data_IF_062859423793
#
_entry.id   IF_062859423793
#
_cell.length_a   1.000
_cell.length_b   1.000
_cell.length_c   1.000
_cell.angle_alpha   90.00
_cell.angle_beta   90.00
_cell.angle_gamma   90.00
#
_symmetry.space_group_name_H-M   'P 1'
#
loop_
_entity.id
_entity.type
_entity.pdbx_description
1 polymer ?
#
# COMPACT_ATOMS: atom_id res chain seq x y z
N UNK A 1 -8.34 53.52 -54.85
CA UNK A 1 -9.17 52.55 -54.62
C UNK A 1 -9.06 51.15 -54.51
N UNK A 2 -9.11 50.41 -54.08
CA UNK A 2 -9.10 48.61 -54.08
C UNK A 2 -8.96 48.47 -52.43
N UNK A 3 -10.40 48.29 -52.18
CA UNK A 3 -10.29 48.09 -50.87
C UNK A 3 -10.41 46.41 -50.43
N UNK A 4 -9.00 46.03 -50.13
CA UNK A 4 -8.76 44.39 -50.19
C UNK A 4 -9.14 44.19 -48.44
N UNK A 5 -10.13 44.32 -47.60
CA UNK A 5 -10.98 43.20 -46.75
C UNK A 5 -10.05 41.86 -46.81
N UNK A 6 -8.69 42.04 -46.07
CA UNK A 6 -8.78 40.74 -45.85
C UNK A 6 -9.41 39.87 -44.10
N UNK A 7 -10.40 39.50 -44.67
CA UNK A 7 -10.97 39.02 -43.57
C UNK A 7 -9.90 37.86 -43.13
N UNK A 8 -9.58 37.94 -41.99
CA UNK A 8 -8.68 36.90 -40.97
C UNK A 8 -9.24 36.44 -40.55
N UNK A 9 -9.95 35.45 -40.98
CA UNK A 9 -10.44 34.61 -40.00
C UNK A 9 -10.07 33.72 -38.71
N UNK A 10 -9.92 34.46 -37.78
CA UNK A 10 -9.56 33.97 -36.91
C UNK A 10 -9.60 32.30 -35.95
N UNK A 11 -9.36 31.63 -36.97
CA UNK A 11 -9.67 30.02 -36.19
C UNK A 11 -8.85 30.34 -34.76
N UNK A 12 -10.05 30.58 -33.42
CA UNK A 12 -10.03 30.19 -32.30
C UNK A 12 -9.79 28.51 -32.64
N UNK A 13 -9.13 27.88 -32.26
CA UNK A 13 -9.27 26.51 -32.15
C UNK A 13 -9.23 26.45 -30.36
N UNK A 14 -10.60 26.21 -29.94
CA UNK A 14 -10.70 25.20 -28.64
C UNK A 14 -10.13 24.40 -28.52
N UNK A 15 -8.82 24.17 -28.33
CA UNK A 15 -8.64 22.58 -27.76
C UNK A 15 -9.12 22.56 -26.26
N UNK A 16 -10.42 21.96 -26.33
CA UNK A 16 -10.92 21.63 -25.27
C UNK A 16 -10.42 20.10 -24.14
N UNK A 17 -9.12 21.03 -23.52
CA UNK A 17 -8.78 20.18 -22.76
C UNK A 17 -9.71 19.11 -21.92
N UNK A 18 -10.29 18.37 -22.40
CA UNK A 18 -11.04 17.06 -21.35
C UNK A 18 -9.57 16.90 -20.57
N UNK A 19 -9.91 17.43 -19.25
CA UNK A 19 -9.74 16.98 -18.24
C UNK A 19 -10.24 16.05 -17.97
N UNK A 20 -9.77 14.66 -18.13
CA UNK A 20 -10.86 13.52 -17.77
C UNK A 20 -10.60 13.49 -16.00
N UNK A 21 -11.98 13.65 -15.52
CA UNK A 21 -11.47 13.47 -13.82
C UNK A 21 -11.56 12.14 -13.57
N UNK A 22 -10.39 11.73 -13.83
CA UNK A 22 -10.15 10.72 -13.16
C UNK A 22 -10.13 10.52 -11.68
N UNK A 23 -11.65 10.79 -11.32
CA UNK A 23 -11.46 10.34 -9.47
C UNK A 23 -10.81 9.38 -9.40
N UNK A 24 -9.41 9.27 -9.34
CA UNK A 24 -8.48 8.43 -8.83
C UNK A 24 -9.23 8.83 -7.28
N UNK A 25 -9.40 8.13 -6.41
CA UNK A 25 -9.91 7.48 -5.20
C UNK A 25 -8.18 7.67 -4.60
N UNK A 26 -8.04 8.52 -3.99
CA UNK A 26 -6.74 8.95 -3.20
C UNK A 26 -6.20 7.67 -2.26
N UNK A 27 -6.37 6.37 -2.79
CA UNK A 27 -5.97 5.58 -1.61
C UNK A 27 -4.23 5.63 -1.81
N UNK A 28 -4.05 5.84 -0.63
CA UNK A 28 -2.30 6.16 -0.48
C UNK A 28 -2.26 4.23 -0.45
N UNK A 29 -1.28 4.51 -1.58
CA UNK A 29 -0.49 3.07 -1.95
C UNK A 29 0.95 3.39 -1.01
N UNK A 30 1.08 2.00 -0.63
CA UNK A 30 2.21 2.09 0.29
C UNK A 30 3.12 0.87 -0.28
N UNK A 31 4.27 0.94 0.16
CA UNK A 31 5.19 -0.09 -0.67
C UNK A 31 5.67 -0.97 1.31
N UNK A 32 5.59 -2.03 1.13
CA UNK A 32 6.48 -2.78 2.49
C UNK A 32 7.37 -4.00 1.51
N UNK A 33 8.42 -4.66 2.76
CA UNK A 33 8.74 -5.98 2.43
C UNK A 33 8.51 -6.96 3.63
N UNK A 34 7.95 -8.11 3.28
CA UNK A 34 7.78 -9.20 4.37
C UNK A 34 9.30 -9.76 4.98
N UNK A 35 9.44 -9.28 6.19
CA UNK A 35 10.53 -9.23 6.83
C UNK A 35 10.92 -10.77 7.48
N UNK A 36 9.81 -11.07 7.87
CA UNK A 36 9.38 -12.55 8.81
C UNK A 36 8.11 -12.87 8.18
N UNK A 37 8.05 -14.36 7.87
CA UNK A 37 7.53 -15.31 7.61
C UNK A 37 7.29 -16.33 8.41
N UNK A 38 6.78 -15.96 9.62
CA UNK A 38 6.46 -16.55 10.75
C UNK A 38 5.13 -17.86 10.72
N UNK A 39 5.41 -18.57 11.39
CA UNK A 39 4.33 -19.88 11.26
C UNK A 39 3.12 -19.31 12.06
N UNK A 40 2.21 -20.20 11.21
CA UNK A 40 0.82 -19.54 11.49
C UNK A 40 0.48 -18.11 11.34
N UNK A 41 0.86 -17.96 9.87
CA UNK A 41 0.72 -16.48 9.12
C UNK A 41 1.18 -15.49 10.28
N UNK A 42 1.90 -15.26 11.48
CA UNK A 42 2.43 -14.31 12.25
C UNK A 42 3.57 -13.77 11.20
N UNK A 43 3.14 -12.87 10.55
CA UNK A 43 4.08 -12.31 9.61
C UNK A 43 4.44 -10.99 10.18
N UNK A 44 5.89 -10.64 10.04
CA UNK A 44 6.13 -8.88 10.02
C UNK A 44 6.45 -8.41 8.91
N UNK A 45 5.98 -7.21 8.61
CA UNK A 45 6.16 -6.53 7.37
C UNK A 45 6.86 -4.70 7.84
N UNK A 46 7.84 -4.72 7.23
CA UNK A 46 8.83 -3.61 7.29
C UNK A 46 8.19 -2.44 5.98
N UNK A 47 7.62 -1.10 6.70
CA UNK A 47 7.55 -0.12 5.56
C UNK A 47 8.68 0.62 4.69
N UNK A 48 8.29 0.39 3.50
CA UNK A 48 9.48 0.63 2.50
C UNK A 48 9.12 2.21 2.09
N UNK A 49 8.09 2.55 1.86
CA UNK A 49 7.44 3.75 1.08
C UNK A 49 6.08 4.15 1.61
N UNK A 50 6.11 5.25 2.16
CA UNK A 50 4.94 5.76 1.93
C UNK A 50 4.91 6.71 3.16
N UNK A 51 4.11 7.38 3.57
CA UNK A 51 3.78 7.94 5.28
C UNK A 51 2.65 7.12 5.95
N UNK A 52 3.01 6.40 6.88
CA UNK A 52 1.87 6.19 8.05
C UNK A 52 2.55 6.83 9.38
N UNK A 53 1.25 7.26 9.83
CA UNK A 53 1.27 7.68 11.20
C UNK A 53 1.84 6.90 12.11
N UNK A 54 3.11 7.36 13.02
CA UNK A 54 3.70 6.40 14.05
C UNK A 54 3.06 5.93 15.04
N UNK A 55 1.62 6.33 14.99
CA UNK A 55 0.78 5.88 16.04
C UNK A 55 0.70 4.25 15.44
N UNK A 56 0.45 3.85 13.92
CA UNK A 56 -0.47 2.52 13.24
C UNK A 56 1.12 1.64 13.07
N UNK A 57 2.05 2.28 13.51
CA UNK A 57 3.08 0.68 13.22
C UNK A 57 4.45 1.62 14.28
N UNK A 58 4.97 0.07 14.36
CA UNK A 58 6.26 0.16 15.87
C UNK A 58 7.53 0.80 14.84
N UNK A 59 8.01 1.98 15.22
CA UNK A 59 8.98 2.75 15.12
C UNK A 59 10.44 1.84 15.12
N UNK A 60 10.11 1.02 16.12
CA UNK A 60 11.19 0.03 16.48
C UNK A 60 10.69 -1.39 17.42
N UNK A 61 11.26 -2.29 16.66
CA UNK A 61 10.63 -3.53 18.15
C UNK A 61 11.43 -4.88 17.42
N UNK A 62 12.08 -5.40 18.49
CA UNK A 62 12.52 -6.60 18.50
C UNK A 62 12.10 -8.01 18.65
N UNK A 63 12.74 -8.65 17.83
CA UNK A 63 11.80 -10.10 17.78
C UNK A 63 12.53 -10.83 18.98
N UNK A 64 11.82 -11.35 19.71
CA UNK A 64 12.45 -11.95 20.95
C UNK A 64 12.98 -13.43 20.99
N UNK A 65 12.65 -13.91 19.72
CA UNK A 65 13.23 -15.35 19.25
C UNK A 65 14.97 -15.22 18.94
N UNK A 66 14.64 -14.28 17.71
CA UNK A 66 16.53 -13.56 17.42
C UNK A 66 17.39 -12.68 18.21
N UNK A 67 16.44 -11.52 18.85
CA UNK A 67 16.83 -10.70 19.57
C UNK A 67 17.36 -10.04 18.16
N UNK A 68 17.20 -9.32 17.46
CA UNK A 68 17.01 -8.61 16.15
C UNK A 68 16.21 -7.41 16.35
N UNK A 69 16.41 -6.02 16.14
CA UNK A 69 15.80 -5.03 15.75
C UNK A 69 15.39 -4.58 14.61
N UNK A 70 14.25 -4.18 14.49
CA UNK A 70 13.57 -3.95 13.08
C UNK A 70 13.11 -2.92 13.20
N UNK A 71 12.96 -2.14 12.30
CA UNK A 71 12.41 -0.58 12.42
C UNK A 71 10.98 -0.45 11.28
N UNK A 72 9.81 0.86 11.63
CA UNK A 72 9.25 0.73 11.21
C UNK A 72 8.44 -0.66 10.70
N UNK A 73 7.92 -1.34 11.51
CA UNK A 73 7.55 -2.53 11.14
C UNK A 73 6.03 -2.78 12.02
N UNK A 74 5.26 -3.54 11.13
CA UNK A 74 3.83 -3.98 11.88
C UNK A 74 3.80 -5.28 11.23
N UNK A 75 2.67 -6.11 12.24
CA UNK A 75 1.55 -7.26 11.88
C UNK A 75 0.39 -6.85 11.19
N UNK A 76 -0.35 -8.21 10.51
CA UNK A 76 -1.53 -7.79 10.37
C UNK A 76 -2.60 -8.32 10.82
N UNK A 77 -3.69 -7.88 10.74
CA UNK A 77 -5.13 -8.25 10.96
C UNK A 77 -5.70 -9.09 10.16
N UNK A 78 -5.64 -9.38 8.90
CA UNK A 78 -6.57 -10.52 7.91
C UNK A 78 -5.86 -11.05 7.13
N UNK A 79 -5.20 -12.20 7.86
CA UNK A 79 -4.05 -13.17 6.90
C UNK A 79 -5.16 -13.57 6.05
N UNK A 80 -5.72 -14.01 5.48
CA UNK A 80 -6.77 -14.81 4.73
C UNK A 80 -6.31 -13.97 3.45
N UNK A 81 -6.32 -13.14 3.24
CA UNK A 81 -6.33 -12.45 2.40
C UNK A 81 -4.77 -11.96 1.22
N UNK A 82 -3.47 -12.27 2.20
CA UNK A 82 -2.29 -12.50 2.12
C UNK A 82 -1.83 -13.25 1.10
N UNK A 83 -1.41 -12.76 -0.40
CA UNK A 83 -1.14 -13.83 -1.41
C UNK A 83 0.15 -14.53 -0.63
N UNK A 84 -0.25 -16.15 -1.38
CA UNK A 84 1.07 -17.12 -0.65
C UNK A 84 1.99 -17.17 -2.00
N UNK A 85 2.15 -16.77 -2.91
CA UNK A 85 3.52 -16.61 -3.84
C UNK A 85 4.42 -15.27 -3.36
N UNK A 86 4.19 -14.53 -1.90
CA UNK A 86 4.72 -14.25 -1.34
C UNK A 86 5.96 -14.49 -0.50
N UNK A 87 6.82 -14.51 -0.69
CA UNK A 87 7.95 -15.26 0.31
C UNK A 87 8.83 -13.90 1.63
N UNK A 88 9.27 -14.77 2.05
CA UNK A 88 10.01 -13.86 2.75
C UNK A 88 11.09 -12.99 2.48
N UNK A 89 11.18 -11.74 2.11
CA UNK A 89 12.24 -10.85 1.70
C UNK A 89 11.72 -10.37 0.52
N UNK A 90 10.78 -10.99 0.20
CA UNK A 90 9.41 -9.93 -0.99
C UNK A 90 9.21 -8.75 -0.97
N UNK A 91 9.36 -7.91 -1.62
CA UNK A 91 8.71 -6.49 -1.47
C UNK A 91 7.11 -6.22 -2.08
N UNK A 92 6.38 -5.77 -1.79
CA UNK A 92 4.79 -5.51 -2.46
C UNK A 92 4.52 -4.23 -2.07
N UNK A 93 3.05 -3.80 -2.85
CA UNK A 93 2.51 -2.73 -2.95
C UNK A 93 1.08 -3.21 -2.49
N UNK A 94 0.74 -2.30 -1.44
CA UNK A 94 -0.32 -2.32 -0.41
C UNK A 94 -1.63 -1.00 -0.26
N UNK A 95 -2.46 -1.29 0.05
CA UNK A 95 -3.13 -0.01 0.21
C UNK A 95 -4.04 -0.90 2.07
N UNK A 96 -4.01 0.26 3.07
CA UNK A 96 -5.06 0.02 4.18
C UNK A 96 -6.55 -0.07 3.79
N UNK A 97 -7.00 -1.20 3.87
CA UNK A 97 -8.24 -1.80 3.54
C UNK A 97 -8.86 -2.29 5.00
N UNK A 98 -9.80 -1.54 5.60
CA UNK A 98 -10.21 -2.49 6.86
C UNK A 98 -11.65 -3.19 6.52
N UNK A 99 -12.02 -2.83 5.45
CA UNK A 99 -13.68 -3.53 5.01
C UNK A 99 -13.38 -4.70 4.19
N UNK A 100 -12.54 -5.65 4.39
CA UNK A 100 -12.47 -6.81 3.93
C UNK A 100 -12.37 -7.75 5.74
N UNK A 101 -13.76 -8.40 6.06
CA UNK A 101 -13.66 -9.04 6.99
C UNK A 101 -13.52 -10.93 6.78
N UNK A 102 -13.29 -11.31 6.06
CA UNK A 102 -13.09 -12.48 5.87
C UNK A 102 -12.25 -13.16 6.76
N UNK A 103 -12.67 -14.11 7.36
CA UNK A 103 -12.69 -15.03 8.75
C UNK A 103 -11.93 -16.53 7.79
N UNK A 104 -10.94 -16.56 8.14
CA UNK A 104 -9.94 -17.78 7.82
C UNK A 104 -9.58 -18.93 8.99
N UNK A 105 -9.69 -20.03 9.25
CA UNK A 105 -8.33 -20.75 10.09
C UNK A 105 -7.38 -20.81 9.73
N UNK A 106 -6.98 -19.96 11.13
CA UNK A 106 -5.28 -19.88 11.17
C UNK A 106 -4.77 -21.07 12.57
N UNK A 107 -3.70 -21.36 12.02
CA UNK A 107 -3.18 -22.34 13.72
C UNK A 107 -2.69 -21.32 14.95
N UNK A 108 -3.17 -22.08 15.75
CA UNK A 108 -2.73 -21.30 16.91
C UNK A 108 -0.91 -21.05 17.27
N UNK A 109 -0.15 -21.50 17.01
CA UNK A 109 0.80 -21.39 17.02
C UNK A 109 1.56 -20.08 17.34
N UNK A 110 1.98 -19.82 18.48
CA UNK A 110 2.62 -18.27 18.60
C UNK A 110 4.34 -18.22 17.52
N UNK A 111 4.07 -17.08 17.28
CA UNK A 111 5.17 -16.61 16.65
C UNK A 111 5.10 -14.97 17.45
N UNK A 112 6.58 -14.90 17.61
CA UNK A 112 6.41 -13.09 18.03
C UNK A 112 6.35 -12.18 16.78
N UNK A 113 5.14 -11.01 16.86
CA UNK A 113 5.01 -10.11 15.79
C UNK A 113 4.98 -9.06 16.20
N UNK A 114 5.19 -7.78 15.79
CA UNK A 114 5.21 -6.35 16.09
C UNK A 114 3.21 -6.03 17.12
N UNK A 115 3.18 -5.52 18.21
CA UNK A 115 1.92 -5.31 18.33
C UNK A 115 1.26 -4.56 17.97
N UNK A 116 1.53 -3.66 17.11
CA UNK A 116 0.75 -3.04 15.90
C UNK A 116 0.43 -3.55 14.55
N UNK A 117 -0.72 -3.22 14.60
CA UNK A 117 -0.97 -4.43 13.19
C UNK A 117 -1.97 -3.32 12.25
N UNK A 118 -1.98 -3.79 10.68
CA UNK A 118 -2.28 -3.02 9.68
C UNK A 118 -3.56 -4.19 9.40
N UNK A 119 -4.93 -3.55 9.19
CA UNK A 119 -5.27 -4.18 7.61
C UNK A 119 -4.77 -3.74 6.57
N UNK A 120 -4.53 -4.84 5.51
CA UNK A 120 -3.65 -4.64 4.23
C UNK A 120 -4.62 -5.70 3.18
N UNK A 121 -4.66 -4.63 2.49
CA UNK A 121 -4.82 -5.33 1.06
C UNK A 121 -3.31 -5.13 -0.13
N UNK A 122 -3.32 -6.41 -0.31
CA UNK A 122 -2.23 -6.28 -1.54
C UNK A 122 -2.36 -5.98 -2.84
N UNK A 123 -1.75 -5.10 -3.45
CA UNK A 123 -2.08 -4.45 -5.15
C UNK A 123 -1.25 -5.13 -5.56
N UNK A 124 -1.60 -5.74 -6.86
CA UNK A 124 -1.05 -6.12 -7.95
C UNK A 124 -0.34 -5.23 -8.95
N UNK A 125 0.54 -4.95 -9.03
CA UNK A 125 1.32 -3.84 -10.18
C UNK A 125 0.89 -4.79 -11.47
#
# INVERSE_FOLDING_TARGET
>A
MKLFVLLSALLILTTADKCGDNKSSNENVYKAKLEIKGICMNYTFRLLEGKLDTSMINSTWTDENTGKTYKNVFGFVNPCDFPSPIQQGDEFSFIIDSTDSRQCAVCLAYYPTPPKKLWIKVIND
#
